data_IF_041390302001
#
_entry.id   IF_041390302001
#
_cell.length_a   1.000
_cell.length_b   1.000
_cell.length_c   1.000
_cell.angle_alpha   90.00
_cell.angle_beta   90.00
_cell.angle_gamma   90.00
#
_symmetry.space_group_name_H-M   'P 1'
#
loop_
_entity.id
_entity.type
_entity.pdbx_description
1 polymer ?
#
# COMPACT_ATOMS: atom_id res chain seq x y z
N UNK A 1 10.57 0.72 -13.40
CA UNK A 1 9.41 -0.42 -13.24
C UNK A 1 9.46 -0.94 -12.00
N UNK A 2 8.41 -1.74 -10.65
CA UNK A 2 8.40 -1.34 -9.54
C UNK A 2 7.99 -3.29 -9.73
N UNK A 3 8.66 -4.34 -8.70
CA UNK A 3 8.07 -6.09 -8.60
C UNK A 3 8.36 -5.42 -6.96
N UNK A 4 7.31 -6.09 -6.58
CA UNK A 4 7.30 -6.90 -5.22
C UNK A 4 7.10 -8.17 -5.01
N UNK A 5 7.91 -8.67 -4.13
CA UNK A 5 7.09 -10.38 -3.73
C UNK A 5 6.77 -9.96 -2.15
N UNK A 6 5.20 -9.96 -1.96
CA UNK A 6 4.93 -10.03 -0.77
C UNK A 6 4.43 -11.53 -0.43
N UNK A 7 4.98 -11.89 1.16
CA UNK A 7 4.58 -12.92 1.77
C UNK A 7 3.63 -12.46 2.91
N UNK A 8 2.80 -13.91 3.03
CA UNK A 8 1.91 -13.29 4.02
C UNK A 8 3.02 -13.97 5.38
N UNK A 9 3.65 -13.45 6.62
CA UNK A 9 4.30 -13.87 7.60
C UNK A 9 3.14 -13.73 8.79
N UNK A 10 2.29 -13.83 8.43
CA UNK A 10 1.21 -13.91 9.69
C UNK A 10 1.10 -15.41 10.63
N UNK A 11 0.95 -15.31 11.54
CA UNK A 11 0.84 -17.01 12.02
C UNK A 11 -0.83 -17.14 12.43
N UNK A 12 -1.96 -16.04 12.27
CA UNK A 12 -3.09 -16.15 12.66
C UNK A 12 -4.25 -15.59 11.46
N UNK A 13 -3.67 -14.66 10.70
CA UNK A 13 -4.54 -13.66 9.90
C UNK A 13 -4.09 -13.28 8.30
N UNK A 14 -5.23 -13.26 7.63
CA UNK A 14 -4.67 -12.87 6.07
C UNK A 14 -4.41 -11.47 6.29
N UNK A 15 -3.48 -11.42 4.93
CA UNK A 15 -2.91 -9.95 4.70
C UNK A 15 -3.04 -10.23 2.95
N UNK A 16 -3.50 -8.97 2.51
CA UNK A 16 -3.18 -8.67 1.32
C UNK A 16 -2.20 -7.44 1.21
N UNK A 17 -1.88 -7.03 0.00
CA UNK A 17 -1.15 -5.88 -0.62
C UNK A 17 -1.79 -4.91 -1.18
N UNK A 18 -2.37 -4.19 -1.28
CA UNK A 18 -3.00 -2.82 -2.44
C UNK A 18 -2.23 -1.45 -2.28
N UNK A 19 -1.87 -1.03 -3.47
CA UNK A 19 -1.45 0.02 -3.72
C UNK A 19 -2.92 1.16 -3.75
N UNK A 20 -2.85 2.64 -2.72
CA UNK A 20 -3.81 2.93 -2.77
C UNK A 20 -3.32 4.60 -2.41
N UNK A 21 -3.96 5.47 -2.48
CA UNK A 21 -3.84 6.75 -2.12
C UNK A 21 -3.20 6.86 -0.77
N UNK A 22 -3.05 8.06 -0.52
CA UNK A 22 -2.43 8.33 0.83
C UNK A 22 -4.16 8.63 1.83
N UNK A 23 -4.61 7.89 2.66
CA UNK A 23 -5.92 8.42 3.74
C UNK A 23 -5.62 9.73 4.85
N UNK A 24 -5.94 10.25 5.08
CA UNK A 24 -6.02 10.81 6.59
C UNK A 24 -7.08 10.12 7.00
N UNK A 25 -6.90 10.07 8.45
CA UNK A 25 -7.86 9.28 9.71
C UNK A 25 -9.18 9.68 9.47
N UNK A 26 -9.71 10.37 9.04
CA UNK A 26 -10.95 10.75 8.57
C UNK A 26 -11.55 10.17 7.20
N UNK A 27 -10.48 9.79 6.29
CA UNK A 27 -10.83 9.34 4.76
C UNK A 27 -10.80 8.13 4.75
N UNK A 28 -10.18 7.43 5.42
CA UNK A 28 -10.22 5.83 5.88
C UNK A 28 -11.43 5.18 4.99
N UNK A 29 -11.18 4.52 4.05
CA UNK A 29 -12.61 3.62 3.65
C UNK A 29 -12.99 2.69 4.59
N UNK A 30 -14.54 2.49 4.57
CA UNK A 30 -15.15 0.73 5.20
C UNK A 30 -14.50 -0.11 4.39
N UNK A 31 -14.20 -0.04 3.36
CA UNK A 31 -13.79 -0.93 2.44
C UNK A 31 -12.97 -0.83 1.44
N UNK A 32 -11.38 -1.21 1.40
CA UNK A 32 -10.83 -1.94 0.34
C UNK A 32 -11.27 -2.29 -1.04
N UNK A 33 -11.66 -1.96 -2.25
CA UNK A 33 -11.90 -3.38 -3.15
C UNK A 33 -11.21 -2.70 -4.05
N UNK A 34 -11.00 -3.76 -5.20
CA UNK A 34 -10.36 -3.65 -6.63
C UNK A 34 -10.12 -2.18 -7.08
N UNK A 35 -11.56 -1.40 -7.44
CA UNK A 35 -11.51 0.08 -7.45
C UNK A 35 -10.45 0.80 -7.09
N UNK A 36 -10.40 0.89 -5.72
CA UNK A 36 -9.66 1.56 -4.95
C UNK A 36 -7.68 1.68 -5.16
N UNK A 37 -7.51 0.55 -6.11
CA UNK A 37 -5.91 -0.14 -6.67
C UNK A 37 -5.53 0.99 -7.89
N UNK A 38 -4.44 1.70 -7.04
CA UNK A 38 -3.84 2.82 -8.26
C UNK A 38 -3.12 1.59 -8.83
N UNK A 39 -3.40 2.36 -10.30
CA UNK A 39 -2.47 1.34 -11.37
C UNK A 39 -3.15 -0.25 -11.01
N UNK A 40 -4.36 -0.44 -10.48
CA UNK A 40 -4.61 -1.87 -10.51
C UNK A 40 -4.11 -3.03 -9.64
N UNK A 41 -3.27 -2.22 -8.99
CA UNK A 41 -1.71 -3.00 -8.28
C UNK A 41 -2.67 -4.00 -6.74
N UNK A 42 -2.95 -5.26 -6.65
CA UNK A 42 -3.23 -5.39 -5.51
C UNK A 42 -3.03 -7.03 -5.96
N UNK A 43 -2.89 -7.38 -4.38
CA UNK A 43 -3.14 -9.13 -3.99
C UNK A 43 -4.13 -9.79 -4.33
N UNK A 44 -4.76 -10.39 -5.22
CA UNK A 44 -6.24 -11.23 -5.49
C UNK A 44 -6.30 -12.73 -4.40
N UNK A 45 -7.45 -12.47 -3.33
CA UNK A 45 -8.40 -11.48 -3.31
C UNK A 45 -7.92 -10.14 -2.70
N UNK A 46 -8.57 -9.29 -2.66
CA UNK A 46 -8.11 -7.97 -1.79
C UNK A 46 -8.58 -8.27 -0.09
N UNK A 47 -9.24 -9.21 0.15
CA UNK A 47 -9.09 -9.51 1.72
C UNK A 47 -8.07 -9.88 1.74
N UNK A 48 -7.48 -10.66 1.33
CA UNK A 48 -6.06 -11.42 1.63
C UNK A 48 -5.57 -12.59 0.95
N UNK A 49 -4.44 -12.87 1.10
CA UNK A 49 -4.01 -14.40 0.89
C UNK A 49 -3.78 -15.28 2.11
N UNK A 50 -3.72 -15.99 2.32
CA UNK A 50 -3.41 -17.25 3.43
C UNK A 50 -2.08 -17.19 4.03
N UNK A 51 -1.90 -17.69 5.09
CA UNK A 51 -0.88 -17.74 6.09
C UNK A 51 0.62 -18.65 5.11
N UNK A 52 1.69 -18.32 4.99
CA UNK A 52 3.01 -18.47 3.98
C UNK A 52 2.53 -18.39 2.77
N UNK A 53 1.49 -17.81 1.97
CA UNK A 53 1.19 -17.50 0.65
C UNK A 53 2.22 -16.65 -0.14
N UNK A 54 2.55 -16.61 -1.27
CA UNK A 54 3.76 -15.32 -1.72
C UNK A 54 2.65 -15.39 -2.75
N UNK A 55 2.67 -13.86 -2.75
CA UNK A 55 2.02 -13.15 -4.39
C UNK A 55 3.48 -11.70 -5.12
N UNK A 56 3.35 -12.23 -5.86
CA UNK A 56 4.25 -11.14 -7.03
C UNK A 56 3.21 -9.69 -7.30
N UNK A 57 3.48 -8.70 -7.29
CA UNK A 57 2.73 -7.44 -7.79
C UNK A 57 3.83 -6.57 -8.67
N UNK A 58 3.65 -6.49 -10.20
CA UNK A 58 4.35 -6.06 -10.94
C UNK A 58 3.52 -5.15 -11.87
N UNK A 59 4.41 -3.83 -11.49
CA UNK A 59 3.85 -2.15 -12.31
C UNK A 59 4.55 -1.27 -12.62
N UNK A 60 4.54 -0.32 -13.44
CA UNK A 60 4.72 1.08 -14.10
C UNK A 60 4.47 1.88 -13.20
N UNK A 61 5.38 2.66 -12.33
CA UNK A 61 4.54 3.79 -11.78
C UNK A 61 4.17 5.15 -12.24
N UNK A 62 2.98 5.49 -12.33
CA UNK A 62 2.43 6.54 -13.64
C UNK A 62 2.91 8.05 -13.48
N UNK A 63 2.89 8.37 -12.19
CA UNK A 63 2.82 9.38 -11.60
C UNK A 63 3.39 9.75 -10.03
N UNK A 64 4.48 10.95 -9.68
CA UNK A 64 5.20 10.83 -8.98
C UNK A 64 4.24 11.65 -7.66
N UNK A 65 4.58 10.99 -6.65
CA UNK A 65 3.24 10.96 -5.48
C UNK A 65 3.63 10.48 -4.41
N UNK A 66 3.01 10.32 -3.10
CA UNK A 66 2.69 9.78 -2.03
C UNK A 66 1.81 8.65 -2.01
N UNK A 67 2.17 7.46 -2.06
CA UNK A 67 0.71 6.31 -1.92
C UNK A 67 1.09 4.86 -0.67
N UNK A 68 0.11 4.72 -0.32
CA UNK A 68 0.13 3.49 0.64
C UNK A 68 0.33 2.06 -0.19
N UNK A 69 1.51 1.21 0.31
CA UNK A 69 0.96 -0.05 0.42
C UNK A 69 0.31 -0.46 1.28
N UNK A 70 -1.18 -1.03 1.25
CA UNK A 70 -1.76 -0.96 2.35
C UNK A 70 -2.13 -2.27 2.34
N UNK A 71 -2.86 -2.86 3.26
CA UNK A 71 -3.97 -4.15 3.71
C UNK A 71 -4.68 -3.81 3.38
N UNK A 72 -5.88 -4.43 2.18
CA UNK A 72 -6.84 -4.14 1.75
C UNK A 72 -7.53 -4.97 3.02
N UNK A 73 -7.41 -5.38 4.01
CA UNK A 73 -8.80 -5.42 5.37
C UNK A 73 -8.60 -4.59 6.36
N UNK A 74 -10.14 -3.41 5.83
CA UNK A 74 -10.70 -2.46 6.54
C UNK A 74 -9.49 -2.50 7.92
N UNK A 75 -10.11 -3.13 8.76
CA UNK A 75 -9.64 -3.76 10.29
C UNK A 75 -7.89 -2.97 10.45
N UNK A 76 -7.59 -3.62 9.99
CA UNK A 76 -5.69 -3.76 9.89
C UNK A 76 -5.16 -2.29 9.04
N UNK A 77 -5.74 -2.05 8.05
CA UNK A 77 -5.59 -0.68 7.42
C UNK A 77 -5.67 0.67 8.76
N UNK A 78 -6.86 0.55 9.23
CA UNK A 78 -6.82 1.44 10.35
C UNK A 78 -6.30 1.30 11.61
N UNK A 79 -5.41 -0.01 11.46
CA UNK A 79 -4.89 -0.28 13.27
C UNK A 79 -2.85 0.00 12.16
N UNK A 80 -3.13 0.78 10.50
CA UNK A 80 -1.65 1.34 10.67
C UNK A 80 -0.99 0.24 9.87
N UNK A 81 -1.67 -0.95 9.45
CA UNK A 81 -1.06 -1.98 8.68
C UNK A 81 -0.83 -1.39 6.32
N UNK A 82 -0.18 -0.41 6.97
CA UNK A 82 0.67 -0.06 5.52
C UNK A 82 2.23 0.38 5.23
N UNK A 83 2.07 0.29 4.34
CA UNK A 83 4.00 1.00 4.34
C UNK A 83 3.84 1.96 3.08
N UNK A 84 4.25 3.43 3.64
CA UNK A 84 4.38 4.66 2.75
C UNK A 84 5.13 3.95 1.52
N UNK A 85 4.57 4.74 0.28
CA UNK A 85 5.32 4.29 -0.78
C UNK A 85 5.75 5.58 -1.61
N UNK A 86 7.02 6.36 -1.99
CA UNK A 86 6.90 7.45 -2.54
C UNK A 86 7.46 7.24 -4.09
N UNK A 87 6.95 8.13 -4.81
CA UNK A 87 7.33 8.04 -6.39
C UNK A 87 8.05 8.87 -6.27
N UNK A 88 9.37 9.30 -6.96
CA UNK A 88 9.96 10.54 -7.43
C UNK A 88 10.14 10.46 -8.61
N UNK A 89 10.50 11.36 -9.25
CA UNK A 89 10.63 11.40 -10.37
C UNK A 89 12.63 11.30 -11.16
N UNK A 90 12.89 12.21 -10.12
CA UNK A 90 14.56 12.12 -9.77
C UNK A 90 15.36 10.78 -8.83
N UNK A 91 15.11 9.56 -8.75
CA UNK A 91 15.65 8.73 -7.88
C UNK A 91 16.39 7.89 -9.42
N UNK A 92 17.92 7.73 -8.21
CA UNK A 92 18.84 7.07 -9.49
C UNK A 92 18.57 5.46 -8.68
N UNK A 93 17.78 5.35 -7.83
CA UNK A 93 17.60 3.82 -6.84
C UNK A 93 16.58 3.51 -6.27
N UNK A 94 16.27 2.85 -5.34
CA UNK A 94 15.09 2.47 -4.63
C UNK A 94 15.60 1.94 -3.69
N UNK A 95 15.05 2.91 -2.37
CA UNK A 95 15.81 2.72 -1.19
C UNK A 95 14.39 2.75 -0.25
N UNK A 96 14.23 2.03 0.51
CA UNK A 96 13.60 1.42 1.84
C UNK A 96 14.34 2.30 3.07
N UNK A 97 13.27 3.16 3.34
CA UNK A 97 13.73 3.84 4.61
C UNK A 97 12.79 3.12 6.21
N UNK A 98 13.46 2.80 7.12
CA UNK A 98 12.89 1.96 8.33
C UNK A 98 13.08 3.19 8.79
N UNK A 99 12.13 4.04 9.13
CA UNK A 99 12.44 4.93 10.33
C UNK A 99 11.51 4.44 11.81
N UNK A 100 12.66 4.38 12.63
CA UNK A 100 11.50 4.07 14.15
C UNK A 100 10.73 5.26 14.73
N UNK A 101 10.63 6.29 13.93
CA UNK A 101 9.99 7.68 14.31
C UNK A 101 9.30 8.60 13.75
N UNK A 102 8.97 8.07 12.70
CA UNK A 102 7.51 8.40 11.85
C UNK A 102 7.71 8.65 10.13
N UNK A 103 6.52 8.41 9.39
CA UNK A 103 6.52 8.62 7.93
C UNK A 103 5.94 10.14 7.84
N UNK A 104 6.22 10.90 6.72
CA UNK A 104 5.79 12.10 6.47
C UNK A 104 4.07 12.59 7.15
N UNK A 105 3.68 13.57 7.31
CA UNK A 105 2.69 13.47 7.65
C UNK A 105 1.34 14.31 5.99
N UNK A 106 0.71 14.15 6.33
CA UNK A 106 -0.70 14.15 5.12
C UNK A 106 -0.11 15.60 4.23
N UNK A 107 -0.29 14.46 2.85
CA UNK A 107 -0.71 15.58 2.04
C UNK A 107 -1.89 16.39 1.82
N UNK A 108 -1.43 17.91 1.25
CA UNK A 108 -2.81 18.37 1.84
C UNK A 108 -3.93 17.79 0.30
N UNK A 109 -5.16 18.13 0.55
CA UNK A 109 -6.28 17.22 -0.14
C UNK A 109 -5.65 18.22 -1.92
N UNK A 110 -5.63 17.87 -2.72
CA UNK A 110 -5.40 18.08 -3.94
C UNK A 110 -7.15 18.38 -4.54
N UNK A 111 -7.04 19.44 -5.10
CA UNK A 111 -8.45 20.27 -5.50
C UNK A 111 -7.98 20.92 -6.82
N UNK A 112 -8.99 20.76 -7.54
CA UNK A 112 -10.07 19.29 -8.12
C UNK A 112 -9.38 19.48 -9.47
#
# INVERSE_FOLDING_TARGET
QVEIEFINGSSSFRHSLMLTRVYAPSEMPVKLTAEDAIWGVYTDPPEGIKINERRQLNFVAQQAGSYFLACGRQTHLMDGHWIGFEVRDSIEQAVAIIDENKFPQEQPPGRP
#
